data_IF_681779758100
#
_entry.id   IF_681779758100
#
_cell.length_a   1.000
_cell.length_b   1.000
_cell.length_c   1.000
_cell.angle_alpha   90.00
_cell.angle_beta   90.00
_cell.angle_gamma   90.00
#
_symmetry.space_group_name_H-M   'P 1'
#
loop_
_entity.id
_entity.type
_entity.pdbx_description
1 polymer ?
#
# COMPACT_ATOMS: atom_id res chain seq x y z
N UNK A 1 -0.13 -34.31 24.09
CA UNK A 1 -1.40 -32.98 23.67
C UNK A 1 -0.37 -32.23 23.08
N UNK A 2 -1.79 -32.03 21.66
CA UNK A 2 -1.20 -30.83 20.58
C UNK A 2 -2.30 -29.56 20.97
N UNK A 3 -2.20 -28.69 21.82
CA UNK A 3 -3.09 -27.71 22.48
C UNK A 3 -2.45 -26.48 21.25
N UNK A 4 -2.87 -26.06 20.10
CA UNK A 4 -1.82 -24.95 19.96
C UNK A 4 -2.39 -23.81 20.72
N UNK A 5 -3.32 -23.58 20.82
CA UNK A 5 -4.09 -22.24 21.65
C UNK A 5 -3.01 -21.69 23.16
N UNK A 6 -2.35 -22.21 23.41
CA UNK A 6 -1.28 -21.69 24.77
C UNK A 6 -0.26 -21.29 23.43
N UNK A 7 0.70 -21.48 22.35
CA UNK A 7 1.56 -21.10 21.74
C UNK A 7 1.41 -19.99 20.98
N UNK A 8 0.19 -19.86 20.48
CA UNK A 8 -0.42 -18.40 20.42
C UNK A 8 -0.68 -17.35 20.63
N UNK A 9 -1.38 -17.91 22.51
CA UNK A 9 -1.14 -17.14 23.29
C UNK A 9 -0.12 -16.53 23.74
N UNK A 10 0.92 -17.06 23.92
CA UNK A 10 2.55 -17.16 24.04
C UNK A 10 2.53 -15.74 23.08
N UNK A 11 2.91 -16.13 21.99
CA UNK A 11 3.37 -15.55 20.71
C UNK A 11 2.71 -14.32 20.86
N UNK A 12 1.55 -14.35 20.11
CA UNK A 12 0.50 -13.23 20.22
C UNK A 12 0.82 -12.21 21.88
N UNK A 13 1.04 -12.56 23.15
CA UNK A 13 1.11 -11.62 24.23
C UNK A 13 3.12 -11.70 24.49
N UNK A 14 3.82 -11.74 23.80
CA UNK A 14 5.17 -11.67 23.87
C UNK A 14 5.58 -10.40 23.84
N UNK A 15 6.07 -9.41 23.80
CA UNK A 15 6.94 -8.39 24.01
C UNK A 15 7.86 -8.04 22.91
N UNK A 16 8.21 -9.00 21.93
CA UNK A 16 8.77 -8.96 20.78
C UNK A 16 7.60 -8.82 19.90
N UNK A 17 6.53 -9.71 19.82
CA UNK A 17 5.60 -9.34 18.61
C UNK A 17 5.23 -8.21 19.02
N UNK A 18 5.15 -7.12 19.80
CA UNK A 18 4.66 -5.81 19.62
C UNK A 18 5.99 -4.74 19.97
N UNK A 19 7.15 -5.25 19.75
CA UNK A 19 8.30 -4.35 19.37
C UNK A 19 7.93 -3.00 18.20
N UNK A 20 8.21 -2.44 18.58
CA UNK A 20 8.22 -1.32 17.46
C UNK A 20 9.54 -1.33 16.61
N UNK A 21 10.63 -2.02 16.78
CA UNK A 21 12.03 -1.79 16.09
C UNK A 21 11.59 -2.92 14.93
N UNK A 22 10.57 -3.66 14.88
CA UNK A 22 10.01 -4.52 13.88
C UNK A 22 9.33 -4.42 12.68
N UNK A 23 8.93 -2.77 13.64
CA UNK A 23 7.47 -2.33 12.46
C UNK A 23 8.02 -1.91 10.82
N UNK A 24 7.57 -2.57 9.42
CA UNK A 24 8.05 -2.30 8.36
C UNK A 24 9.15 -3.01 8.19
N UNK A 25 9.58 -4.04 9.15
CA UNK A 25 10.48 -5.04 8.47
C UNK A 25 10.05 -6.12 7.31
N UNK A 26 8.88 -6.11 6.94
CA UNK A 26 8.01 -7.02 5.96
C UNK A 26 7.84 -6.02 4.56
N UNK A 27 8.12 -6.29 3.49
CA UNK A 27 7.83 -5.61 2.57
C UNK A 27 6.67 -5.94 2.29
N UNK A 28 5.41 -5.50 1.98
CA UNK A 28 3.75 -6.05 1.14
C UNK A 28 4.28 -6.37 0.15
N UNK A 29 3.50 -8.23 0.19
CA UNK A 29 3.18 -8.33 -1.46
C UNK A 29 2.51 -7.68 -2.42
N UNK A 30 2.48 -7.52 -3.49
CA UNK A 30 1.99 -6.99 -4.77
C UNK A 30 0.30 -6.56 -4.39
N UNK A 31 -0.11 -7.80 -3.85
CA UNK A 31 -2.09 -7.60 -3.54
C UNK A 31 -2.15 -7.48 -2.78
N UNK A 32 -1.33 -7.01 -1.26
CA UNK A 32 -1.74 -6.55 -0.09
C UNK A 32 -1.10 -5.03 -0.23
N UNK A 33 -0.07 -4.38 -1.41
CA UNK A 33 -0.10 -3.27 -1.58
C UNK A 33 -1.22 -2.52 -2.74
N UNK A 34 -1.74 -3.36 -3.57
CA UNK A 34 -2.76 -2.48 -4.29
C UNK A 34 -4.13 -2.65 -3.72
N UNK A 35 -4.62 -3.44 -2.80
CA UNK A 35 -5.95 -3.75 -2.12
C UNK A 35 -5.38 -2.16 -0.85
N UNK A 36 -4.16 -3.03 -0.09
CA UNK A 36 -4.00 -1.80 0.99
C UNK A 36 -4.51 -0.09 0.37
N UNK A 37 -3.41 0.21 -0.26
CA UNK A 37 -3.90 1.89 -1.28
C UNK A 37 -5.46 2.00 -1.65
N UNK A 38 -5.96 0.99 -1.72
CA UNK A 38 -7.61 1.43 -2.05
C UNK A 38 -8.11 1.24 -0.82
N UNK A 39 -7.61 0.51 0.16
CA UNK A 39 -8.76 0.18 1.22
C UNK A 39 -8.57 1.44 2.18
N UNK A 40 -6.88 1.84 2.21
CA UNK A 40 -6.42 3.18 3.11
C UNK A 40 -7.17 4.36 2.25
N UNK A 41 -6.88 4.69 1.34
CA UNK A 41 -8.30 5.69 0.75
C UNK A 41 -9.51 5.14 0.35
N UNK A 42 -10.09 4.33 0.88
CA UNK A 42 -11.66 4.28 0.80
C UNK A 42 -12.12 4.14 -0.44
N UNK A 43 -11.36 3.64 -1.82
CA UNK A 43 -11.35 3.74 -3.07
C UNK A 43 -11.76 3.04 -3.75
N UNK A 44 -11.97 1.57 -3.67
CA UNK A 44 -11.78 0.39 -3.39
C UNK A 44 -13.09 0.57 -4.23
N UNK A 45 -13.20 -0.91 -5.35
CA UNK A 45 -14.44 -1.15 -6.37
C UNK A 45 -15.53 -1.12 -5.22
N UNK A 46 -16.80 -1.68 -5.32
CA UNK A 46 -18.19 -1.05 -4.65
C UNK A 46 -18.79 -2.82 -4.75
N UNK A 47 -17.69 -3.41 -4.93
CA UNK A 47 -18.26 -5.38 -4.99
C UNK A 47 -19.68 -5.47 -5.64
N UNK A 48 -19.78 -4.55 -6.51
CA UNK A 48 -20.64 -5.06 -7.65
C UNK A 48 -19.88 -5.69 -8.87
N UNK A 49 -19.73 -7.48 -8.74
CA UNK A 49 -19.59 -7.77 -9.13
C UNK A 49 -20.03 -7.78 -11.30
N UNK A 50 -20.84 -7.26 -11.64
CA UNK A 50 -21.27 -6.82 -12.79
C UNK A 50 -20.58 -5.83 -13.18
N UNK A 51 -20.27 -4.54 -12.49
CA UNK A 51 -20.02 -3.43 -12.91
C UNK A 51 -17.97 -3.42 -12.48
N UNK A 52 -18.23 -4.20 -11.82
CA UNK A 52 -16.40 -4.20 -10.97
C UNK A 52 -15.88 -5.36 -11.67
N UNK A 53 -16.63 -6.21 -12.22
CA UNK A 53 -15.32 -7.38 -12.44
C UNK A 53 -14.02 -7.35 -13.64
N UNK A 54 -14.40 -6.49 -13.98
CA UNK A 54 -13.02 -5.83 -15.23
C UNK A 54 -12.12 -4.81 -14.04
N UNK A 55 -12.61 -4.04 -13.63
CA UNK A 55 -11.69 -3.57 -12.44
C UNK A 55 -10.79 -5.00 -11.93
N UNK A 56 -11.22 -6.13 -11.09
CA UNK A 56 -11.00 -6.76 -10.25
C UNK A 56 -9.85 -7.69 -11.46
N UNK A 57 -9.88 -8.12 -12.50
CA UNK A 57 -9.17 -8.28 -13.06
C UNK A 57 -7.72 -7.45 -13.72
N UNK A 58 -8.15 -5.91 -13.94
CA UNK A 58 -7.30 -5.27 -13.94
C UNK A 58 -6.23 -5.10 -12.74
N UNK A 59 -6.97 -4.95 -11.60
CA UNK A 59 -5.99 -5.42 -10.53
C UNK A 59 -5.55 -6.79 -10.39
N UNK A 60 -5.92 -7.92 -10.82
CA UNK A 60 -5.14 -8.87 -11.09
C UNK A 60 -3.87 -8.65 -11.31
N UNK A 61 -4.22 -8.15 -13.07
CA UNK A 61 -2.71 -8.45 -13.82
C UNK A 61 -1.95 -7.54 -13.09
N UNK A 62 -2.07 -6.00 -12.47
CA UNK A 62 -1.38 -5.07 -12.13
C UNK A 62 -0.88 -6.23 -11.12
N UNK A 63 -1.04 -6.59 -9.98
CA UNK A 63 -0.66 -7.43 -8.72
C UNK A 63 0.42 -8.90 -9.37
N UNK A 64 0.08 -9.25 -10.83
CA UNK A 64 1.10 -10.38 -11.65
C UNK A 64 2.35 -9.68 -12.33
N UNK A 65 2.19 -8.11 -12.61
CA UNK A 65 3.24 -7.89 -13.42
C UNK A 65 4.41 -7.08 -12.42
N UNK A 66 4.25 -7.27 -11.03
CA UNK A 66 4.71 -7.06 -9.86
C UNK A 66 4.83 -8.48 -9.46
N UNK A 67 4.79 -9.46 -9.82
CA UNK A 67 5.50 -10.69 -9.67
C UNK A 67 4.47 -12.08 -8.76
N UNK A 68 3.13 -11.26 -8.48
CA UNK A 68 2.09 -12.20 -7.83
C UNK A 68 0.82 -12.39 -8.37
N UNK A 69 0.90 -13.09 -9.29
CA UNK A 69 -0.33 -13.91 -9.62
C UNK A 69 -1.41 -14.52 -8.56
N UNK A 70 -2.41 -13.86 -8.32
CA UNK A 70 -3.51 -14.23 -7.32
C UNK A 70 -3.66 -16.10 -7.71
N UNK A 71 -3.74 -17.11 -6.69
CA UNK A 71 -3.93 -18.84 -6.89
C UNK A 71 -3.14 -19.23 -8.36
N UNK A 72 -2.01 -18.28 -8.14
CA UNK A 72 -1.10 -19.20 -9.38
C UNK A 72 0.32 -18.92 -8.78
N UNK A 73 0.48 -19.53 -7.83
CA UNK A 73 1.64 -19.61 -6.99
C UNK A 73 2.66 -20.62 -8.30
N UNK A 74 4.29 -19.89 -8.20
CA UNK A 74 5.21 -20.58 -9.49
C UNK A 74 5.62 -21.58 -8.93
N UNK A 75 4.82 -23.01 -8.40
CA UNK A 75 5.24 -24.03 -7.86
C UNK A 75 4.55 -24.97 -7.46
N UNK A 76 4.56 -25.94 -7.24
CA UNK A 76 3.95 -27.11 -6.46
C UNK A 76 3.82 -26.52 -4.99
N UNK A 77 5.05 -26.41 -4.37
CA UNK A 77 5.07 -26.14 -3.17
C UNK A 77 4.66 -24.84 -2.40
N UNK A 78 3.73 -24.23 -3.84
CA UNK A 78 3.35 -22.36 -3.49
C UNK A 78 4.45 -21.23 -3.71
N UNK A 79 4.12 -20.06 -3.30
CA UNK A 79 5.33 -19.21 -3.35
C UNK A 79 6.43 -19.65 -2.16
N UNK A 80 7.64 -18.49 -2.98
CA UNK A 80 8.97 -18.83 -1.87
C UNK A 80 8.70 -18.39 -0.47
N UNK A 81 9.67 -18.96 0.64
CA UNK A 81 9.11 -18.74 1.72
C UNK A 81 10.22 -17.15 2.25
N UNK A 82 8.87 -16.26 2.76
CA UNK A 82 9.72 -14.96 2.89
C UNK A 82 11.17 -15.05 3.59
N UNK A 83 11.48 -15.77 4.40
CA UNK A 83 12.90 -15.65 5.04
C UNK A 83 14.12 -17.15 4.55
N UNK A 84 13.63 -17.06 3.75
CA UNK A 84 14.58 -18.03 2.98
C UNK A 84 15.56 -17.31 2.14
N UNK A 85 17.23 -17.98 1.97
CA UNK A 85 18.03 -17.32 1.11
C UNK A 85 17.60 -17.53 -0.71
N UNK A 86 17.47 -17.14 -0.98
CA UNK A 86 18.29 -15.77 -1.03
C UNK A 86 17.71 -14.03 -0.88
N UNK A 87 16.29 -14.35 -1.11
CA UNK A 87 15.38 -13.23 -1.46
C UNK A 87 14.94 -12.59 0.00
N UNK A 88 14.72 -13.47 1.25
CA UNK A 88 14.41 -13.07 2.35
C UNK A 88 13.38 -12.16 2.23
N UNK A 89 13.17 -11.14 3.05
CA UNK A 89 12.23 -9.71 3.29
C UNK A 89 12.09 -9.37 1.48
N UNK A 90 13.06 -9.52 0.72
CA UNK A 90 12.97 -8.77 -0.70
C UNK A 90 12.50 -9.49 -1.37
N UNK A 91 11.48 -10.40 -1.33
CA UNK A 91 11.04 -11.23 -2.31
C UNK A 91 9.83 -10.34 -3.51
N UNK A 92 9.42 -9.52 -3.10
CA UNK A 92 8.76 -8.45 -3.68
C UNK A 92 9.35 -7.32 -4.53
N UNK A 93 10.77 -7.25 -4.35
CA UNK A 93 11.46 -5.81 -4.24
C UNK A 93 13.15 -6.43 -5.21
N UNK A 94 12.75 -6.36 -6.35
CA UNK A 94 14.07 -6.56 -7.33
C UNK A 94 14.40 -5.29 -8.18
N UNK A 95 15.00 -4.94 -9.06
CA UNK A 95 15.07 -4.14 -10.02
C UNK A 95 14.15 -3.36 -10.86
N UNK A 96 13.10 -4.77 -11.12
CA UNK A 96 12.19 -4.81 -12.41
C UNK A 96 10.96 -4.30 -11.10
N UNK A 97 10.53 -5.02 -10.04
CA UNK A 97 9.03 -4.78 -9.77
C UNK A 97 8.91 -3.87 -9.15
N UNK A 98 10.39 -2.96 -8.48
CA UNK A 98 10.53 -1.65 -8.22
C UNK A 98 10.04 -0.41 -8.73
N UNK A 99 10.59 -0.69 -9.80
CA UNK A 99 9.99 0.07 -11.24
C UNK A 99 8.48 0.08 -11.41
N UNK A 100 8.29 -0.82 -11.29
CA UNK A 100 6.57 -1.42 -11.68
C UNK A 100 6.08 -0.53 -10.74
N UNK A 101 6.12 -1.16 -9.64
CA UNK A 101 5.64 -0.95 -7.92
C UNK A 101 5.20 0.64 -8.19
N UNK A 102 6.48 1.14 -9.01
CA UNK A 102 5.65 3.26 -8.22
C UNK A 102 5.36 3.39 -9.61
N UNK A 103 5.45 3.04 -11.14
CA UNK A 103 4.54 3.30 -12.00
C UNK A 103 2.88 2.99 -11.50
N UNK A 104 2.74 1.70 -11.09
CA UNK A 104 1.60 1.25 -10.96
C UNK A 104 0.75 2.35 -9.77
N UNK A 105 1.34 2.39 -9.11
CA UNK A 105 0.99 3.63 -8.04
C UNK A 105 0.99 5.11 -8.67
N UNK A 106 1.77 5.36 -9.61
CA UNK A 106 1.44 6.94 -10.17
C UNK A 106 0.48 6.46 -11.27
N UNK A 107 -0.09 5.86 -11.73
CA UNK A 107 -1.20 5.47 -12.81
C UNK A 107 -2.46 5.33 -12.26
N UNK A 108 -2.41 4.83 -11.08
CA UNK A 108 -3.87 5.05 -9.91
C UNK A 108 -3.91 6.45 -9.32
N UNK A 109 -2.96 7.09 -8.66
CA UNK A 109 -3.13 8.35 -8.10
C UNK A 109 -2.89 9.46 -9.32
N UNK A 110 -2.39 9.69 -10.29
CA UNK A 110 -2.61 10.74 -11.24
C UNK A 110 -3.99 10.63 -12.25
N UNK A 111 -4.76 11.68 -12.05
CA UNK A 111 -5.98 11.70 -12.99
C UNK A 111 -5.83 11.79 -14.39
N UNK A 112 -6.21 10.70 -15.42
CA UNK A 112 -7.59 10.34 -14.98
C UNK A 112 -7.57 8.70 -14.19
N UNK A 113 -6.47 8.14 -13.92
CA UNK A 113 -6.51 6.83 -13.54
C UNK A 113 -6.31 5.61 -14.92
N UNK A 114 -6.50 4.62 -14.54
CA UNK A 114 -6.15 3.77 -15.62
C UNK A 114 -7.55 2.97 -16.25
N UNK A 115 -8.17 3.14 -17.20
CA UNK A 115 -9.20 3.30 -18.14
C UNK A 115 -9.56 1.69 -17.74
N UNK A 116 -10.89 1.31 -17.80
CA UNK A 116 -10.97 -0.19 -17.18
C UNK A 116 -12.58 -0.05 -17.71
N UNK A 117 -13.15 -0.96 -18.46
CA UNK A 117 -14.87 -1.31 -18.87
C UNK A 117 -15.62 0.19 -18.95
N UNK A 118 -14.91 1.18 -19.33
CA UNK A 118 -15.94 2.37 -19.29
C UNK A 118 -15.71 3.23 -18.30
N UNK A 119 -14.54 2.87 -17.30
CA UNK A 119 -14.78 3.52 -16.19
C UNK A 119 -13.09 3.94 -15.87
N UNK A 120 -12.52 4.57 -14.67
CA UNK A 120 -11.34 4.70 -14.33
C UNK A 120 -10.91 4.05 -12.84
N UNK A 121 -10.09 2.98 -13.17
CA UNK A 121 -9.30 2.72 -11.91
C UNK A 121 -8.42 3.46 -11.05
N UNK A 122 -8.81 4.41 -10.09
CA UNK A 122 -7.96 5.37 -9.46
C UNK A 122 -8.49 5.57 -8.01
N UNK A 123 -7.03 6.11 -7.23
CA UNK A 123 -7.64 6.13 -5.84
C UNK A 123 -8.64 7.82 -5.75
N UNK A 124 -8.90 7.44 -4.83
CA UNK A 124 -9.93 9.10 -4.70
C UNK A 124 -9.16 9.86 -3.45
N UNK A 125 -7.94 10.66 -3.95
CA UNK A 125 -7.18 11.61 -3.32
C UNK A 125 -7.95 12.70 -2.65
N UNK A 126 -9.04 13.33 -3.52
CA UNK A 126 -9.81 14.32 -2.89
C UNK A 126 -10.73 13.75 -1.62
N UNK A 127 -11.60 12.93 -2.03
CA UNK A 127 -12.66 12.57 -0.69
C UNK A 127 -11.29 11.85 0.37
N UNK A 128 -10.23 11.27 0.18
CA UNK A 128 -8.88 10.65 1.41
C UNK A 128 -8.55 11.82 2.14
N UNK A 129 -8.10 12.93 1.31
CA UNK A 129 -7.92 14.25 1.75
C UNK A 129 -8.75 14.99 2.68
N UNK A 130 -9.69 15.16 2.05
CA UNK A 130 -11.11 15.72 3.09
C UNK A 130 -11.55 14.84 4.04
N UNK A 131 -11.49 13.86 4.32
CA UNK A 131 -11.34 13.00 5.43
C UNK A 131 -10.22 12.86 6.72
N UNK A 132 -9.22 13.70 6.32
CA UNK A 132 -8.35 14.14 7.06
C UNK A 132 -8.17 14.74 8.33
N UNK A 133 -7.54 15.20 9.25
CA UNK A 133 -8.04 15.85 10.33
C UNK A 133 -8.26 17.00 10.51
N UNK A 134 -6.95 17.58 9.49
CA UNK A 134 -7.08 19.32 9.32
C UNK A 134 -6.70 19.02 7.42
N UNK A 135 -7.60 19.51 6.93
CA UNK A 135 -7.56 19.39 4.85
C UNK A 135 -6.78 20.66 4.68
N UNK A 136 -7.17 21.93 5.30
CA UNK A 136 -6.54 22.94 5.20
C UNK A 136 -5.07 23.17 5.58
N UNK A 137 -4.56 22.45 6.27
CA UNK A 137 -3.00 22.65 6.81
C UNK A 137 -2.12 21.52 5.85
N UNK A 138 -1.43 22.08 5.27
CA UNK A 138 -0.26 21.16 4.52
C UNK A 138 0.64 19.97 5.65
N UNK A 139 0.83 20.85 6.47
CA UNK A 139 1.72 20.16 7.48
C UNK A 139 0.58 18.66 8.02
N UNK A 140 -0.38 18.96 8.34
CA UNK A 140 -1.38 18.25 9.11
C UNK A 140 -1.39 17.23 8.12
N UNK A 141 -2.07 17.86 6.56
CA UNK A 141 -2.18 16.71 6.07
C UNK A 141 -0.78 15.56 5.89
N UNK A 142 0.17 16.49 5.83
CA UNK A 142 1.23 15.25 5.46
C UNK A 142 1.36 14.70 6.82
N UNK A 143 1.13 14.91 8.14
CA UNK A 143 1.31 13.80 9.15
C UNK A 143 0.33 13.08 9.05
N UNK A 144 -0.66 13.06 9.26
CA UNK A 144 -1.95 11.86 8.69
C UNK A 144 -1.59 11.48 7.34
N UNK A 145 -0.76 11.83 6.59
CA UNK A 145 -0.42 10.60 5.36
C UNK A 145 0.42 9.63 5.43
N UNK A 146 1.32 9.63 6.27
CA UNK A 146 2.18 9.90 6.78
C UNK A 146 2.26 8.45 8.19
N UNK A 147 1.07 8.99 8.60
CA UNK A 147 0.50 7.77 9.87
C UNK A 147 -0.12 6.52 8.87
N UNK A 148 -0.90 7.19 8.06
CA UNK A 148 -1.48 6.14 7.45
C UNK A 148 -0.81 5.05 6.05
N UNK A 149 0.12 5.83 5.90
CA UNK A 149 1.24 4.86 4.62
C UNK A 149 2.41 4.71 5.09
N UNK A 150 2.88 4.77 6.11
CA UNK A 150 3.91 4.47 6.61
C UNK A 150 4.56 3.75 8.16
N UNK A 151 4.50 2.81 7.92
CA UNK A 151 4.82 2.31 9.51
C UNK A 151 5.73 2.47 10.28
N UNK A 152 6.97 3.63 9.70
CA UNK A 152 7.63 4.33 10.82
C UNK A 152 7.51 5.65 10.88
N UNK A 153 7.64 6.59 12.09
CA UNK A 153 7.96 7.94 11.48
C UNK A 153 9.26 8.61 10.59
N UNK A 154 8.82 9.23 9.78
CA UNK A 154 9.80 9.86 8.71
C UNK A 154 10.45 10.93 9.33
N UNK A 155 11.85 11.17 8.26
CA UNK A 155 12.13 12.34 9.22
C UNK A 155 11.97 13.75 9.04
N UNK A 156 12.30 14.52 9.18
CA UNK A 156 11.33 15.97 9.42
C UNK A 156 11.95 16.38 7.88
N UNK A 157 13.32 16.11 7.29
CA UNK A 157 13.86 16.57 6.38
C UNK A 157 12.45 16.06 5.34
N UNK A 158 12.22 14.64 5.56
CA UNK A 158 11.53 14.25 4.48
C UNK A 158 9.67 14.36 4.12
N UNK A 159 9.83 15.11 5.58
CA UNK A 159 8.08 15.67 5.51
C UNK A 159 8.02 16.90 5.10
N UNK A 160 9.22 17.90 5.26
CA UNK A 160 9.30 18.94 4.55
C UNK A 160 9.24 18.56 2.73
N UNK A 161 10.33 17.75 2.91
CA UNK A 161 10.22 17.55 1.02
C UNK A 161 8.51 16.73 0.51
N UNK A 162 8.15 16.05 1.49
CA UNK A 162 7.06 16.13 0.86
C UNK A 162 5.68 17.04 0.77
N UNK A 163 5.99 17.89 1.83
CA UNK A 163 5.03 19.03 1.85
C UNK A 163 5.70 20.29 1.00
N UNK A 164 6.78 20.44 0.78
CA UNK A 164 6.99 20.95 -0.66
C UNK A 164 6.72 20.01 -2.33
N UNK A 165 6.40 19.27 -2.38
CA UNK A 165 5.74 18.97 -3.48
C UNK A 165 4.24 18.81 -3.20
N UNK A 166 3.71 18.52 -2.31
CA UNK A 166 2.36 18.76 -2.26
C UNK A 166 1.89 20.33 -2.61
N UNK A 167 2.14 21.13 -2.11
CA UNK A 167 2.15 22.81 -2.13
C UNK A 167 2.75 23.39 -3.29
N UNK A 168 3.24 22.32 -4.29
CA UNK A 168 4.19 22.46 -5.31
C UNK A 168 5.35 23.97 -5.05
N UNK A 169 5.45 23.93 -4.14
CA UNK A 169 6.55 25.27 -3.52
C UNK A 169 5.71 26.35 -3.19
N UNK A 170 4.70 26.06 -3.41
CA UNK A 170 3.75 27.24 -2.66
C UNK A 170 3.87 27.62 -1.25
N UNK A 171 3.61 28.66 -0.77
CA UNK A 171 3.36 29.11 0.92
C UNK A 171 2.32 28.50 1.26
N UNK A 172 2.33 27.83 2.72
CA UNK A 172 1.29 27.22 2.91
C UNK A 172 -0.23 28.23 3.14
N UNK A 173 -0.20 29.33 3.12
CA UNK A 173 -1.49 29.69 3.01
C UNK A 173 -2.16 30.04 1.42
N UNK A 174 -1.69 29.45 0.35
CA UNK A 174 -1.65 29.13 -1.47
C UNK A 174 -2.64 27.72 -1.27
N UNK A 175 -2.68 26.83 0.20
CA UNK A 175 -2.80 25.69 0.17
C UNK A 175 -4.38 25.88 0.78
N UNK A 176 -5.78 25.93 -0.29
CA UNK A 176 -6.99 25.58 -0.35
C UNK A 176 -7.29 24.51 -0.95
#
# INVERSE_FOLDING_TARGET
NYDILPVVEQLLNSEHFYDVSLRGSIIRGPIELLFGMFNATNSGPNFNLAVDSEMYLTLYWLAESMGQAYATPPSVAGWIEYYQAPAFSKLWVNSTHIKTRFDIANYITVYPGIPVGGQNLKLNALAFVDGLSLPSDPVIVIDDMCDVFFPKTISTLQKTTLKFILTNGQPDFEWT
#
